data_IF_849486257923
#
_entry.id   IF_849486257923
#
_cell.length_a   1.000
_cell.length_b   1.000
_cell.length_c   1.000
_cell.angle_alpha   90.00
_cell.angle_beta   90.00
_cell.angle_gamma   90.00
#
_symmetry.space_group_name_H-M   'P 1'
#
loop_
_entity.id
_entity.type
_entity.pdbx_description
1 polymer ?
#
# COMPACT_ATOMS: atom_id res chain seq x y z
N UNK A 1 0.53 -7.52 3.45
CA UNK A 1 -0.30 -7.43 2.27
C UNK A 1 -1.62 -8.44 1.53
N UNK A 2 -2.57 -8.10 1.00
CA UNK A 2 -3.54 -9.43 0.39
C UNK A 2 -2.39 -9.18 -0.76
N UNK A 3 -1.65 -8.26 -1.52
CA UNK A 3 -0.91 -8.71 -2.75
C UNK A 3 0.54 -9.34 -2.70
N UNK A 4 0.65 -9.95 -1.35
CA UNK A 4 1.66 -10.60 -1.08
C UNK A 4 1.74 -12.34 -1.41
N UNK A 5 2.89 -12.96 -2.13
CA UNK A 5 2.49 -14.15 -2.03
C UNK A 5 1.76 -15.15 -1.22
N UNK A 6 1.14 -16.25 -1.45
CA UNK A 6 0.62 -17.08 -0.83
C UNK A 6 1.28 -17.57 0.36
N UNK A 7 2.43 -17.98 -0.12
CA UNK A 7 3.77 -18.29 1.22
C UNK A 7 3.41 -17.68 2.45
N UNK A 8 3.77 -16.36 1.97
CA UNK A 8 3.65 -15.16 2.82
C UNK A 8 2.23 -14.64 3.98
N UNK A 9 1.33 -14.66 3.21
CA UNK A 9 -0.17 -14.82 3.63
C UNK A 9 -0.53 -15.95 4.63
N UNK A 10 0.30 -17.03 4.71
CA UNK A 10 -0.15 -17.70 4.82
C UNK A 10 0.43 -18.04 6.48
N UNK A 11 2.12 -17.59 6.24
CA UNK A 11 2.51 -16.98 8.12
C UNK A 11 2.08 -16.33 8.41
N UNK A 12 1.72 -14.91 8.10
CA UNK A 12 0.91 -13.82 8.94
C UNK A 12 -0.34 -14.10 9.71
N UNK A 13 -0.09 -13.37 11.02
CA UNK A 13 -1.09 -13.52 12.25
C UNK A 13 -2.20 -12.56 11.51
N UNK A 14 -1.49 -11.71 10.23
CA UNK A 14 -3.26 -10.77 9.95
C UNK A 14 -3.04 -10.38 8.42
N UNK A 15 -4.19 -10.51 7.47
CA UNK A 15 -3.59 -10.39 6.52
C UNK A 15 -4.90 -8.79 5.72
N UNK A 16 -4.59 -7.95 5.88
CA UNK A 16 -5.40 -6.56 5.64
C UNK A 16 -4.91 -5.46 4.57
N UNK A 17 -6.03 -4.53 4.17
CA UNK A 17 -5.43 -3.46 3.67
C UNK A 17 -4.06 -2.74 4.43
N UNK A 18 -3.95 -1.76 3.88
CA UNK A 18 -3.09 -0.29 4.29
C UNK A 18 -3.29 0.31 5.62
N UNK A 19 -5.11 0.21 5.85
CA UNK A 19 -5.46 1.21 6.26
C UNK A 19 -6.27 0.38 7.35
N UNK A 20 -6.22 -0.45 7.25
CA UNK A 20 -6.59 -1.80 8.19
C UNK A 20 -5.83 -2.05 9.00
N UNK A 21 -4.54 -2.20 8.53
CA UNK A 21 -3.18 -2.02 8.87
C UNK A 21 -2.54 -1.17 10.04
N UNK A 22 -3.31 -0.01 10.03
CA UNK A 22 -3.10 1.26 10.64
C UNK A 22 -3.49 0.45 12.37
N UNK A 23 -4.96 0.01 11.93
CA UNK A 23 -5.88 0.15 12.59
C UNK A 23 -5.57 -1.49 13.91
N UNK A 24 -4.92 -2.57 13.15
CA UNK A 24 -5.00 -3.35 13.41
C UNK A 24 -3.70 -3.47 14.78
N UNK A 25 -2.34 -2.44 13.99
CA UNK A 25 -1.01 -1.97 14.72
C UNK A 25 -1.53 -1.43 15.69
N UNK A 26 -2.33 -0.61 16.40
CA UNK A 26 -2.85 0.33 17.42
C UNK A 26 -3.64 -0.61 18.03
N UNK A 27 -4.55 -1.49 18.02
CA UNK A 27 -4.99 -2.16 18.46
C UNK A 27 -4.15 -3.55 18.92
N UNK A 28 -3.29 -4.24 18.85
CA UNK A 28 -2.29 -5.04 19.00
C UNK A 28 -1.73 -4.77 20.07
N UNK A 29 -1.69 -5.97 21.42
CA UNK A 29 -0.68 -5.57 22.27
C UNK A 29 0.99 -5.90 21.86
N UNK A 30 1.45 -6.22 20.80
CA UNK A 30 2.27 -6.41 20.54
C UNK A 30 3.54 -5.26 20.45
N UNK A 31 4.38 -5.13 20.42
CA UNK A 31 5.35 -4.14 20.89
C UNK A 31 6.47 -4.44 19.14
N UNK A 32 6.56 -5.43 18.71
CA UNK A 32 7.36 -5.55 17.50
C UNK A 32 6.16 -6.36 16.97
N UNK A 33 6.21 -6.15 15.37
CA UNK A 33 5.13 -6.00 14.37
C UNK A 33 6.22 -6.33 12.93
N UNK A 34 6.07 -7.15 12.46
CA UNK A 34 6.72 -7.58 11.01
C UNK A 34 5.68 -7.02 9.77
N UNK A 35 5.98 -6.27 9.25
CA UNK A 35 5.15 -5.68 8.14
C UNK A 35 6.04 -6.36 6.85
N UNK A 36 4.56 -7.16 6.00
CA UNK A 36 4.87 -7.45 4.49
C UNK A 36 4.43 -6.23 3.42
N UNK A 37 4.88 -5.30 3.41
CA UNK A 37 4.18 -4.27 2.44
C UNK A 37 4.89 -3.23 1.98
N UNK A 38 4.56 -2.44 1.12
CA UNK A 38 5.87 -1.42 0.89
C UNK A 38 6.08 -0.34 1.72
N UNK A 39 7.76 0.01 1.62
CA UNK A 39 8.22 0.19 2.80
C UNK A 39 7.94 1.89 3.53
N UNK A 40 7.11 2.68 2.60
CA UNK A 40 6.68 3.75 3.45
C UNK A 40 5.94 3.65 4.48
N UNK A 41 5.06 2.82 3.56
CA UNK A 41 3.66 2.27 5.41
C UNK A 41 4.47 2.44 6.26
N UNK A 42 5.87 1.89 6.64
CA UNK A 42 6.26 1.58 8.07
C UNK A 42 6.70 2.95 8.35
N UNK A 43 6.85 4.32 7.82
CA UNK A 43 6.74 5.12 8.38
C UNK A 43 5.67 5.69 8.47
N UNK A 44 4.51 5.76 8.01
CA UNK A 44 3.27 5.69 8.56
C UNK A 44 2.75 4.97 10.01
N UNK A 45 2.80 3.65 9.85
CA UNK A 45 2.98 3.03 11.13
C UNK A 45 3.76 3.75 12.52
N UNK A 46 4.67 3.88 12.20
CA UNK A 46 6.23 5.02 13.01
C UNK A 46 5.23 6.23 13.91
N UNK A 47 4.55 6.68 12.70
CA UNK A 47 4.18 7.85 12.85
C UNK A 47 3.11 7.82 13.96
N UNK A 48 1.80 6.75 13.36
CA UNK A 48 0.29 6.34 13.94
C UNK A 48 0.89 5.46 15.29
N UNK A 49 2.06 4.91 15.91
CA UNK A 49 2.36 4.15 16.80
C UNK A 49 3.70 4.32 17.33
N UNK A 50 4.45 5.17 17.88
CA UNK A 50 5.40 5.56 18.34
C UNK A 50 5.62 4.60 19.05
N UNK A 51 5.48 4.23 19.92
CA UNK A 51 5.31 3.29 20.94
C UNK A 51 5.76 1.56 20.48
N UNK A 52 6.14 1.17 19.22
CA UNK A 52 5.93 0.22 19.04
C UNK A 52 7.17 0.52 18.03
N UNK A 53 8.00 -0.85 17.52
CA UNK A 53 8.69 -1.26 16.92
C UNK A 53 8.62 -1.81 15.52
N UNK A 54 8.61 -1.60 14.31
CA UNK A 54 7.94 -1.78 12.79
C UNK A 54 9.17 -2.81 12.29
N UNK A 55 9.48 -3.79 11.47
CA UNK A 55 10.07 -4.32 10.92
C UNK A 55 9.72 -4.68 9.66
N UNK A 56 10.80 -4.48 8.50
CA UNK A 56 9.64 -4.98 7.25
C UNK A 56 10.02 -6.23 7.29
N UNK A 57 9.55 -7.08 6.73
CA UNK A 57 9.93 -8.39 5.87
C UNK A 57 10.48 -8.79 5.32
N UNK A 58 11.73 -9.47 5.34
CA UNK A 58 12.93 -9.79 4.78
C UNK A 58 12.82 -10.51 3.32
N UNK A 59 13.09 -9.52 2.46
CA UNK A 59 12.87 -10.18 1.05
C UNK A 59 14.18 -10.59 0.44
N UNK A 60 14.48 -12.00 0.05
CA UNK A 60 16.09 -12.25 -0.47
C UNK A 60 15.87 -12.04 -2.20
N UNK A 61 14.60 -12.11 -2.49
CA UNK A 61 14.43 -12.13 -3.91
C UNK A 61 13.79 -10.85 -4.74
N UNK A 62 13.10 -10.02 -4.04
CA UNK A 62 12.73 -8.60 -4.10
C UNK A 62 13.01 -8.21 -3.46
N UNK A 63 13.41 -6.88 -3.62
CA UNK A 63 13.22 -5.53 -3.28
C UNK A 63 11.77 -4.69 -3.50
N UNK A 64 11.10 -5.52 -3.10
CA UNK A 64 9.31 -5.61 -3.60
C UNK A 64 8.71 -4.66 -2.32
N UNK A 65 9.91 -4.66 -1.14
CA UNK A 65 9.34 -3.49 -0.41
C UNK A 65 9.62 -2.13 -0.67
N UNK A 66 10.14 -1.98 -2.13
CA UNK A 66 9.76 -0.82 -2.51
C UNK A 66 9.11 -0.54 -3.93
N UNK A 67 7.81 -0.27 -4.07
CA UNK A 67 7.38 0.02 -5.40
C UNK A 67 8.04 0.85 -6.29
N UNK A 68 8.71 0.25 -7.06
CA UNK A 68 9.58 1.73 -8.42
C UNK A 68 8.45 2.41 -8.68
N UNK A 69 7.09 1.66 -9.19
CA UNK A 69 6.41 2.56 -9.57
C UNK A 69 6.24 3.41 -8.82
N UNK A 70 5.42 3.41 -7.55
CA UNK A 70 5.20 4.44 -7.03
C UNK A 70 6.37 5.68 -6.66
N UNK A 71 7.86 5.09 -6.63
CA UNK A 71 9.01 5.71 -6.50
C UNK A 71 9.07 6.64 -8.08
N UNK A 72 8.43 6.67 -9.33
CA UNK A 72 8.41 7.24 -10.08
C UNK A 72 7.85 8.57 -10.16
N UNK A 73 6.96 8.55 -9.10
CA UNK A 73 6.27 9.79 -8.84
C UNK A 73 7.13 10.30 -7.87
N UNK A 74 7.63 11.87 -8.58
CA UNK A 74 8.08 13.36 -7.72
C UNK A 74 7.36 14.25 -7.29
N UNK A 75 7.65 15.41 -5.99
CA UNK A 75 7.41 15.89 -5.89
C UNK A 75 6.61 17.19 -6.69
N UNK A 76 8.21 17.09 -8.33
CA UNK A 76 8.42 18.22 -8.98
C UNK A 76 7.50 17.48 -10.11
N UNK A 77 7.20 16.20 -10.61
CA UNK A 77 5.77 15.64 -11.40
C UNK A 77 5.05 16.04 -10.81
N UNK A 78 4.89 15.62 -9.65
CA UNK A 78 3.04 15.82 -8.96
C UNK A 78 2.92 17.86 -9.10
N UNK A 79 3.78 18.66 -8.99
CA UNK A 79 3.34 19.88 -9.14
C UNK A 79 3.09 20.23 -10.47
N UNK A 80 4.17 19.99 -11.28
CA UNK A 80 4.06 19.99 -12.96
C UNK A 80 3.12 19.32 -13.39
N UNK A 81 2.19 18.50 -12.91
CA UNK A 81 0.56 17.63 -13.00
C UNK A 81 -0.78 19.00 -12.67
N UNK A 82 -0.20 19.07 -11.56
CA UNK A 82 -1.16 20.04 -10.92
C UNK A 82 -1.19 21.49 -11.64
N UNK A 83 0.37 21.72 -12.38
CA UNK A 83 0.33 23.35 -12.61
C UNK A 83 0.12 23.37 -14.30
N UNK A 84 0.30 22.25 -15.03
CA UNK A 84 -0.43 21.84 -16.48
C UNK A 84 -1.38 21.37 -16.89
N UNK A 85 -2.02 20.58 -15.67
CA UNK A 85 -3.06 19.52 -15.56
C UNK A 85 -2.88 18.44 -16.85
N UNK A 86 -1.40 18.05 -17.04
CA UNK A 86 -0.75 17.06 -18.14
C UNK A 86 0.43 15.89 -16.93
N UNK A 87 0.77 15.14 -17.55
CA UNK A 87 -0.48 14.15 -18.27
C UNK A 87 -1.76 14.14 -18.30
N UNK A 88 -2.64 13.82 -18.92
CA UNK A 88 -3.62 13.43 -18.92
C UNK A 88 -3.86 11.38 -19.20
N UNK A 89 -4.72 10.94 -17.87
CA UNK A 89 -4.56 9.50 -18.42
C UNK A 89 -5.83 9.58 -19.07
N UNK A 90 -5.85 8.67 -20.25
CA UNK A 90 -7.28 8.14 -20.95
C UNK A 90 -7.00 6.63 -20.93
N UNK A 91 -8.02 5.98 -20.26
CA UNK A 91 -8.80 4.94 -20.64
C UNK A 91 -9.63 4.39 -21.65
N UNK A 92 -9.17 3.61 -22.26
CA UNK A 92 -10.21 3.06 -23.18
C UNK A 92 -11.68 2.87 -22.85
N UNK A 93 -12.70 3.04 -23.51
CA UNK A 93 -13.83 2.77 -22.85
C UNK A 93 -14.97 1.61 -22.16
N UNK A 94 -14.27 0.53 -22.64
CA UNK A 94 -14.29 -0.74 -22.29
C UNK A 94 -13.79 -0.86 -21.11
N UNK A 95 -12.66 -0.53 -20.28
CA UNK A 95 -11.68 -0.16 -19.05
C UNK A 95 -12.68 0.65 -18.61
N UNK A 96 -12.98 1.86 -18.72
CA UNK A 96 -14.11 2.77 -17.84
C UNK A 96 -15.18 2.08 -17.56
N UNK A 97 -15.98 1.11 -18.14
CA UNK A 97 -17.09 0.34 -17.77
C UNK A 97 -16.93 -0.53 -17.00
N UNK A 98 -15.50 -1.44 -17.27
CA UNK A 98 -15.58 -2.27 -15.79
C UNK A 98 -15.31 -1.68 -14.47
N UNK A 99 -14.43 -0.40 -14.61
CA UNK A 99 -13.91 -0.25 -13.54
C UNK A 99 -15.58 0.51 -12.60
N UNK A 100 -16.31 1.00 -13.31
CA UNK A 100 -17.82 1.53 -12.86
C UNK A 100 -18.57 0.50 -12.19
N UNK A 101 -19.01 -0.60 -12.76
CA UNK A 101 -19.25 -1.91 -12.51
C UNK A 101 -19.10 -2.44 -11.24
N UNK A 102 -17.04 -2.46 -10.86
CA UNK A 102 -16.34 -3.09 -9.89
C UNK A 102 -17.11 -1.84 -8.98
N UNK A 103 -17.01 -0.94 -9.11
CA UNK A 103 -17.40 0.33 -7.91
C UNK A 103 -18.56 0.61 -7.63
N UNK A 104 -19.94 0.35 -8.22
CA UNK A 104 -21.08 0.28 -8.00
C UNK A 104 -21.36 -1.22 -7.46
N UNK A 105 -20.34 -2.52 -7.79
CA UNK A 105 -20.74 -3.46 -6.90
C UNK A 105 -20.18 -3.80 -5.53
N UNK A 106 -19.05 -2.38 -4.77
CA UNK A 106 -18.26 -2.90 -4.02
C UNK A 106 -19.07 -1.67 -3.00
N UNK A 107 -20.19 -0.70 -3.31
CA UNK A 107 -20.28 0.25 -2.95
C UNK A 107 -21.37 -0.66 -1.61
N UNK A 108 -22.32 -1.39 -2.11
CA UNK A 108 -23.35 -2.35 -0.96
C UNK A 108 -22.92 -3.31 -0.58
#
# INVERSE_FOLDING_TARGET
HPECTKSVRMLADEVCSTEKMVTYCKASPARQIIIATEAGMLHRLQRECPDKLFVPAPSEICRCNECRFMKMNTLEKLRDCMKNLAPRVELPDDELDAIERYLTRTSR
#
